data_IF_387140941211
#
_entry.id   IF_387140941211
#
_cell.length_a   1.000
_cell.length_b   1.000
_cell.length_c   1.000
_cell.angle_alpha   90.00
_cell.angle_beta   90.00
_cell.angle_gamma   90.00
#
_symmetry.space_group_name_H-M   'P 1'
#
loop_
_entity.id
_entity.type
_entity.pdbx_description
1 polymer ?
#
# COMPACT_ATOMS: atom_id res chain seq x y z
N UNK A 1 -22.05 17.87 -13.56
CA UNK A 1 -20.99 18.09 -14.60
C UNK A 1 -20.35 16.69 -14.64
N UNK A 2 -20.30 16.06 -15.76
CA UNK A 2 -19.61 14.23 -15.67
C UNK A 2 -18.26 14.36 -15.71
N UNK A 3 -17.54 13.49 -14.78
CA UNK A 3 -16.39 12.90 -15.14
C UNK A 3 -16.31 11.85 -16.25
N UNK A 4 -15.50 12.84 -17.34
CA UNK A 4 -15.46 12.23 -18.38
C UNK A 4 -14.02 11.46 -18.72
N UNK A 5 -13.39 10.79 -19.96
CA UNK A 5 -12.42 9.99 -19.68
C UNK A 5 -10.92 11.47 -19.85
N UNK A 6 -11.25 12.64 -20.43
CA UNK A 6 -10.39 13.90 -20.49
C UNK A 6 -9.72 14.29 -19.75
N UNK A 7 -10.95 14.49 -18.79
CA UNK A 7 -10.88 15.14 -17.27
C UNK A 7 -10.02 13.92 -16.46
N UNK A 8 -10.09 12.41 -16.42
CA UNK A 8 -9.61 11.61 -15.37
C UNK A 8 -7.96 11.87 -16.03
N UNK A 9 -7.81 12.05 -17.24
CA UNK A 9 -6.27 12.09 -17.64
C UNK A 9 -5.91 13.17 -16.98
N UNK A 10 -6.60 14.45 -17.11
CA UNK A 10 -5.89 15.64 -16.56
C UNK A 10 -5.58 15.52 -15.09
N UNK A 11 -6.57 15.05 -14.48
CA UNK A 11 -6.26 15.02 -13.15
C UNK A 11 -5.52 13.72 -12.95
N UNK A 12 -4.86 12.70 -13.15
CA UNK A 12 -4.23 11.96 -13.43
C UNK A 12 -2.43 12.43 -13.76
N UNK A 13 -2.65 13.03 -14.72
CA UNK A 13 -1.40 14.13 -15.51
C UNK A 13 -0.81 14.94 -13.98
N UNK A 14 -1.78 15.47 -13.17
CA UNK A 14 -1.61 16.30 -11.94
C UNK A 14 -1.10 15.44 -11.09
N UNK A 15 -1.14 14.09 -10.99
CA UNK A 15 -0.46 13.82 -9.91
C UNK A 15 0.82 13.12 -10.61
N UNK A 16 1.29 12.95 -11.74
CA UNK A 16 2.26 12.74 -12.49
C UNK A 16 3.26 13.86 -12.29
N UNK A 17 3.14 14.88 -12.51
CA UNK A 17 3.93 16.07 -12.38
C UNK A 17 4.28 16.49 -10.85
N UNK A 18 3.50 16.05 -9.73
CA UNK A 18 4.36 16.21 -8.47
C UNK A 18 5.01 15.18 -8.16
N UNK A 19 5.14 13.99 -8.69
CA UNK A 19 6.34 12.71 -8.87
C UNK A 19 7.62 13.02 -9.70
N UNK A 20 8.63 12.59 -9.49
CA UNK A 20 9.65 12.48 -10.51
C UNK A 20 9.23 11.05 -11.19
N UNK A 21 9.25 11.85 -12.49
CA UNK A 21 9.32 10.82 -13.65
C UNK A 21 9.85 11.05 -15.18
N UNK A 22 10.16 10.02 -15.84
CA UNK A 22 11.35 9.73 -16.47
C UNK A 22 10.97 10.54 -17.65
N UNK A 23 9.69 10.93 -17.85
CA UNK A 23 8.84 12.14 -18.86
C UNK A 23 9.05 13.15 -18.84
N UNK A 24 9.23 13.54 -17.56
CA UNK A 24 9.14 14.96 -16.82
C UNK A 24 10.55 15.59 -17.04
N UNK A 25 10.40 16.92 -18.06
CA UNK A 25 11.87 17.87 -18.01
C UNK A 25 12.16 18.31 -16.20
N UNK A 26 11.00 18.64 -15.66
CA UNK A 26 11.35 19.29 -14.32
C UNK A 26 11.81 17.98 -13.33
N UNK A 27 12.36 18.25 -12.29
CA UNK A 27 13.08 17.62 -11.25
C UNK A 27 12.40 17.94 -9.86
N UNK A 28 10.78 18.33 -9.92
CA UNK A 28 10.13 18.81 -8.78
C UNK A 28 9.70 17.44 -8.67
N UNK A 29 10.18 16.80 -7.31
CA UNK A 29 9.60 15.58 -6.66
C UNK A 29 8.96 16.00 -5.48
N UNK A 30 7.67 16.00 -5.14
CA UNK A 30 7.21 16.40 -3.89
C UNK A 30 6.70 15.12 -3.14
N UNK A 31 6.95 14.68 -1.87
CA UNK A 31 6.72 13.70 -0.87
C UNK A 31 5.30 14.03 -1.05
N UNK A 32 4.28 12.76 -0.81
CA UNK A 32 3.05 12.55 -0.93
C UNK A 32 1.91 12.89 0.54
N UNK A 33 2.92 12.69 1.56
CA UNK A 33 2.46 13.43 2.96
C UNK A 33 2.21 15.13 2.46
N UNK A 34 2.72 15.93 1.95
CA UNK A 34 2.64 17.11 1.62
C UNK A 34 1.24 17.61 0.42
N UNK A 35 1.48 16.25 -0.70
CA UNK A 35 -0.07 16.54 -1.30
C UNK A 35 -1.04 16.47 -0.25
N UNK A 36 -0.80 15.25 0.38
CA UNK A 36 -2.13 15.06 1.26
C UNK A 36 -2.42 15.72 2.12
N UNK A 37 -1.44 16.70 2.93
CA UNK A 37 -1.82 17.75 3.81
C UNK A 37 -2.83 18.90 3.08
N UNK A 38 -2.48 18.94 2.29
CA UNK A 38 -2.82 20.32 1.11
C UNK A 38 -4.13 19.88 0.77
N UNK A 39 -4.43 18.66 0.50
CA UNK A 39 -6.00 18.39 -0.16
C UNK A 39 -6.21 17.96 1.04
N UNK A 40 -6.07 17.86 1.99
CA UNK A 40 -6.77 17.88 3.42
C UNK A 40 -7.56 18.95 3.43
N UNK A 41 -6.21 20.38 3.58
CA UNK A 41 -6.78 21.82 3.84
C UNK A 41 -7.56 22.57 2.85
N UNK A 42 -7.36 21.96 1.33
CA UNK A 42 -8.36 22.25 0.46
C UNK A 42 -10.07 21.70 0.86
N UNK A 43 -9.87 20.19 1.12
CA UNK A 43 -10.88 19.91 0.91
C UNK A 43 -11.81 20.79 2.30
N UNK A 44 -10.95 20.64 3.51
CA UNK A 44 -11.55 21.61 4.87
C UNK A 44 -12.32 22.95 4.12
N UNK A 45 -11.48 23.57 3.30
CA UNK A 45 -11.92 25.08 2.94
C UNK A 45 -13.29 24.86 2.08
N UNK A 46 -13.29 24.20 0.70
CA UNK A 46 -14.32 23.91 -0.68
C UNK A 46 -15.46 23.67 0.49
N UNK A 47 -15.36 22.78 1.47
CA UNK A 47 -16.53 22.07 2.13
C UNK A 47 -17.42 23.18 2.94
N UNK A 48 -16.22 23.82 3.37
CA UNK A 48 -16.75 24.80 4.21
C UNK A 48 -17.25 26.27 3.59
N UNK A 49 -16.60 26.63 2.55
CA UNK A 49 -17.33 27.34 1.59
C UNK A 49 -18.90 27.17 1.00
N UNK A 50 -19.16 26.21 1.10
CA UNK A 50 -20.66 25.46 0.36
C UNK A 50 -21.17 25.48 1.34
N UNK A 51 -20.66 25.00 2.42
CA UNK A 51 -21.94 24.84 4.07
C UNK A 51 -22.03 26.84 4.32
N UNK A 52 -21.14 27.75 4.15
CA UNK A 52 -21.40 28.76 4.69
C UNK A 52 -22.15 30.20 3.80
N UNK A 53 -22.33 29.68 3.14
CA UNK A 53 -22.33 30.58 1.56
C UNK A 53 -23.77 30.60 1.55
N UNK A 54 -24.36 31.96 2.01
CA UNK A 54 -26.17 32.20 1.87
C UNK A 54 -26.36 31.74 0.42
N UNK A 55 -28.24 32.04 0.67
CA UNK A 55 -28.72 31.60 -0.74
C UNK A 55 -28.60 32.90 -1.59
N UNK A 56 -28.16 34.22 -1.31
CA UNK A 56 -28.20 35.57 -1.94
C UNK A 56 -26.85 34.92 -2.61
N UNK A 57 -25.52 34.61 -1.97
CA UNK A 57 -24.41 34.12 -2.70
C UNK A 57 -24.27 33.16 -3.73
N UNK A 58 -24.58 32.36 -3.97
CA UNK A 58 -24.69 31.00 -4.60
C UNK A 58 -26.66 30.38 -4.76
N UNK A 59 -27.43 31.17 -4.93
CA UNK A 59 -28.80 30.66 -5.20
C UNK A 59 -29.01 29.25 -4.74
N UNK A 60 -28.68 28.90 -4.02
CA UNK A 60 -28.59 27.03 -3.45
C UNK A 60 -29.27 26.96 -2.16
N UNK A 61 -30.50 26.15 -2.62
CA UNK A 61 -31.21 25.56 -1.60
C UNK A 61 -30.20 24.54 -0.75
N UNK A 62 -30.87 24.17 0.60
CA UNK A 62 -30.12 23.45 1.45
C UNK A 62 -29.84 21.93 0.82
N UNK A 63 -30.89 21.25 -0.07
CA UNK A 63 -30.73 20.07 -0.63
C UNK A 63 -29.42 20.11 -1.73
N UNK A 64 -29.69 21.24 -2.62
CA UNK A 64 -28.75 21.55 -3.30
C UNK A 64 -26.57 21.66 -2.65
N UNK A 65 -26.95 22.23 -1.57
CA UNK A 65 -25.67 22.55 -0.55
C UNK A 65 -24.97 20.83 -0.29
N UNK A 66 -26.30 19.77 0.34
CA UNK A 66 -26.07 18.34 0.45
C UNK A 66 -25.39 17.60 -0.63
N UNK A 67 -26.06 17.68 -1.68
CA UNK A 67 -25.69 17.16 -2.58
C UNK A 67 -24.05 17.62 -3.04
N UNK A 68 -24.03 19.15 -3.51
CA UNK A 68 -22.77 19.54 -3.40
C UNK A 68 -21.70 19.19 -2.89
N UNK A 69 -21.71 18.86 -1.54
CA UNK A 69 -20.81 18.61 -0.22
C UNK A 69 -20.24 17.11 -0.78
N UNK A 70 -21.41 15.84 -0.99
CA UNK A 70 -21.19 15.19 -1.40
C UNK A 70 -20.68 14.80 -2.64
N UNK A 71 -20.70 15.38 -4.00
CA UNK A 71 -19.90 15.51 -5.16
C UNK A 71 -18.61 15.92 -4.96
N UNK A 72 -18.41 17.37 -4.44
CA UNK A 72 -17.02 17.28 -4.27
C UNK A 72 -15.88 16.47 -3.17
N UNK A 73 -16.54 15.83 -2.41
CA UNK A 73 -15.94 14.97 -1.40
C UNK A 73 -15.59 13.91 -2.31
N UNK A 74 -16.96 13.33 -3.55
CA UNK A 74 -16.13 12.14 -4.41
C UNK A 74 -14.77 12.62 -4.94
N UNK A 75 -15.36 14.05 -5.60
CA UNK A 75 -13.95 14.66 -6.58
C UNK A 75 -12.37 14.79 -5.78
N UNK A 76 -12.38 14.89 -4.54
CA UNK A 76 -11.51 15.36 -3.98
C UNK A 76 -10.45 14.15 -3.25
N UNK A 77 -11.47 12.63 -3.00
CA UNK A 77 -11.29 11.08 -2.88
C UNK A 77 -10.42 10.50 -4.27
N UNK A 78 -11.10 10.86 -5.36
CA UNK A 78 -10.88 10.25 -6.60
C UNK A 78 -9.34 11.14 -7.08
N UNK A 79 -9.43 12.48 -6.64
CA UNK A 79 -7.95 12.96 -7.06
C UNK A 79 -6.99 12.80 -6.35
N UNK A 80 -7.21 12.49 -4.89
CA UNK A 80 -6.26 11.81 -3.91
C UNK A 80 -5.58 10.66 -4.35
N UNK A 81 -6.72 9.77 -4.61
CA UNK A 81 -6.47 8.12 -5.47
C UNK A 81 -5.45 8.85 -6.76
N UNK A 82 -6.00 9.13 -7.07
CA UNK A 82 -5.06 9.48 -8.85
C UNK A 82 -3.71 10.02 -8.55
N UNK A 83 -3.53 10.73 -7.64
CA UNK A 83 -1.98 11.28 -6.72
C UNK A 83 -1.06 9.75 -6.25
N UNK A 84 -2.02 9.34 -5.40
CA UNK A 84 -1.48 8.24 -4.77
C UNK A 84 -1.05 6.89 -5.43
N UNK A 85 -1.49 6.67 -7.07
CA UNK A 85 -0.86 6.02 -7.96
C UNK A 85 0.36 6.01 -8.74
N UNK A 86 1.04 7.50 -8.11
CA UNK A 86 2.34 7.78 -9.37
C UNK A 86 3.22 7.82 -7.46
N UNK A 87 2.61 7.83 -6.49
CA UNK A 87 3.71 7.25 -5.38
C UNK A 87 4.27 6.03 -4.99
N UNK A 88 3.13 4.80 -5.66
CA UNK A 88 3.26 3.40 -5.35
C UNK A 88 4.20 2.72 -6.42
N UNK A 89 5.28 2.27 -5.81
CA UNK A 89 5.74 1.72 -6.88
C UNK A 89 5.02 0.56 -7.54
N UNK A 90 5.33 0.54 -8.80
CA UNK A 90 4.61 -0.51 -9.71
C UNK A 90 5.04 -2.35 -9.48
N UNK A 91 4.22 -2.84 -9.54
CA UNK A 91 4.63 -4.84 -8.89
C UNK A 91 5.97 -4.81 -10.24
N UNK A 92 6.02 -4.43 -11.43
CA UNK A 92 6.90 -4.59 -12.45
C UNK A 92 8.13 -3.79 -12.13
N UNK A 93 7.96 -2.55 -11.16
CA UNK A 93 9.12 -2.17 -10.88
C UNK A 93 10.48 -2.74 -10.54
N UNK A 94 11.48 -2.77 -11.06
CA UNK A 94 12.88 -2.90 -10.57
C UNK A 94 13.06 -2.94 -8.92
N UNK A 95 12.88 -2.21 -8.38
CA UNK A 95 12.78 -2.28 -6.98
C UNK A 95 11.81 -3.36 -5.98
N UNK A 96 10.21 -3.67 -6.69
CA UNK A 96 9.20 -4.14 -6.17
C UNK A 96 9.78 -5.69 -6.90
N UNK A 97 10.81 -5.58 -7.95
CA UNK A 97 11.07 -7.27 -8.25
C UNK A 97 12.14 -7.86 -7.18
N UNK A 98 13.20 -6.90 -7.21
CA UNK A 98 14.01 -6.75 -6.07
C UNK A 98 13.83 -7.17 -5.00
N UNK A 99 12.78 -6.42 -4.40
CA UNK A 99 12.40 -6.93 -3.04
C UNK A 99 12.14 -7.79 -2.89
N UNK A 100 11.33 -8.46 -3.81
CA UNK A 100 10.92 -9.40 -3.95
C UNK A 100 11.36 -10.88 -4.03
N UNK A 101 12.70 -10.70 -5.51
CA UNK A 101 13.49 -11.75 -5.13
C UNK A 101 14.64 -11.88 -4.06
N UNK A 102 14.86 -10.90 -3.14
CA UNK A 102 15.36 -10.58 -1.41
C UNK A 102 14.33 -11.63 -0.55
N UNK A 103 12.86 -11.03 -0.92
CA UNK A 103 12.10 -12.51 0.33
C UNK A 103 11.98 -13.25 -0.06
N UNK A 104 12.05 -13.84 -1.13
CA UNK A 104 12.09 -14.89 -1.60
C UNK A 104 13.58 -15.78 -1.02
N UNK A 105 14.60 -15.19 -0.94
CA UNK A 105 16.38 -15.41 -1.06
C UNK A 105 15.98 -15.90 0.47
N UNK A 106 15.20 -14.96 1.35
CA UNK A 106 14.74 -15.10 3.05
C UNK A 106 14.45 -16.04 3.36
N UNK A 107 13.12 -16.51 2.37
CA UNK A 107 12.35 -17.51 3.01
C UNK A 107 13.27 -19.03 2.69
N UNK A 108 13.76 -19.36 1.59
CA UNK A 108 14.83 -19.89 1.35
C UNK A 108 15.47 -20.58 1.63
N UNK A 109 16.38 -19.79 3.17
CA UNK A 109 17.30 -19.79 4.05
C UNK A 109 16.31 -20.11 5.22
N UNK A 110 16.22 -21.30 5.40
CA UNK A 110 15.71 -21.84 6.84
C UNK A 110 16.69 -20.87 8.15
N UNK A 111 16.14 -20.75 8.97
CA UNK A 111 17.21 -20.71 10.02
C UNK A 111 18.41 -21.95 10.62
N UNK A 112 19.68 -21.97 10.51
CA UNK A 112 20.53 -22.57 10.83
C UNK A 112 20.04 -23.27 12.32
N UNK A 113 19.07 -22.89 13.32
CA UNK A 113 18.63 -23.66 14.05
C UNK A 113 17.68 -24.47 13.68
N UNK A 114 16.96 -24.17 12.69
CA UNK A 114 15.95 -25.00 12.15
C UNK A 114 16.21 -26.19 11.68
N UNK A 115 17.23 -25.96 10.99
CA UNK A 115 17.77 -27.56 10.17
C UNK A 115 19.36 -28.38 11.16
N UNK A 116 20.09 -27.49 12.01
CA UNK A 116 20.34 -27.99 13.77
C UNK A 116 19.40 -29.19 14.61
N UNK A 117 18.19 -28.02 14.52
CA UNK A 117 17.01 -29.20 15.19
C UNK A 117 16.27 -30.28 14.64
N UNK A 118 16.59 -30.41 12.81
CA UNK A 118 16.18 -31.70 12.31
C UNK A 118 17.26 -32.68 12.27
N UNK A 119 18.72 -32.46 12.76
CA UNK A 119 19.72 -32.88 12.37
C UNK A 119 19.84 -33.61 13.74
N UNK A 120 19.74 -33.14 14.86
CA UNK A 120 19.63 -33.53 16.25
C UNK A 120 18.79 -34.50 16.60
N UNK A 121 17.50 -34.14 16.61
CA UNK A 121 16.16 -35.02 16.23
C UNK A 121 16.36 -36.67 15.30
N UNK A 122 16.70 -36.82 14.40
CA UNK A 122 16.74 -37.98 13.58
C UNK A 122 18.13 -38.50 13.99
N UNK A 123 19.59 -37.88 14.49
CA UNK A 123 20.22 -38.59 15.62
C UNK A 123 19.81 -38.93 16.64
N UNK A 124 18.70 -38.87 18.00
CA UNK A 124 18.49 -39.20 19.34
C UNK A 124 17.70 -40.46 18.82
N UNK A 125 16.51 -40.06 17.73
CA UNK A 125 15.95 -41.37 17.38
C UNK A 125 16.39 -42.47 16.93
N UNK A 126 17.73 -42.80 16.29
CA UNK A 126 18.46 -43.94 15.84
C UNK A 126 18.89 -44.49 17.14
N UNK A 127 19.49 -43.64 18.31
CA UNK A 127 19.91 -43.98 19.57
C UNK A 127 18.96 -44.71 20.51
N UNK A 128 17.56 -44.38 20.05
CA UNK A 128 16.53 -44.70 21.24
C UNK A 128 16.51 -46.47 20.78
N UNK A 129 15.61 -46.51 19.66
CA UNK A 129 15.89 -47.51 19.06
C UNK A 129 16.72 -48.51 19.39
N UNK A 130 17.86 -48.64 19.45
CA UNK A 130 19.00 -49.55 19.29
C UNK A 130 18.97 -49.87 20.78
N UNK A 131 18.88 -49.32 21.99
CA UNK A 131 19.34 -48.98 23.28
C UNK A 131 17.81 -50.00 23.83
N UNK A 132 16.81 -49.76 23.42
CA UNK A 132 15.70 -50.67 23.63
C UNK A 132 15.11 -52.08 23.06
N UNK A 133 15.69 -52.16 22.08
CA UNK A 133 15.91 -53.72 21.30
C UNK A 133 17.03 -54.39 22.28
N UNK A 134 18.07 -53.37 22.44
CA UNK A 134 19.41 -54.63 23.13
C UNK A 134 19.14 -54.94 24.82
N UNK A 135 18.34 -54.09 25.92
CA UNK A 135 17.96 -53.92 26.74
C UNK A 135 16.98 -55.51 26.98
N UNK A 136 16.09 -54.90 25.76
CA UNK A 136 15.13 -56.33 25.53
C UNK A 136 15.29 -57.66 25.69
N UNK A 137 16.78 -58.16 25.05
CA UNK A 137 17.34 -59.39 24.57
C UNK A 137 18.30 -59.77 25.79
N UNK A 138 18.61 -59.01 26.59
CA UNK A 138 19.58 -59.43 27.55
C UNK A 138 18.25 -59.67 28.88
N UNK A 139 17.11 -59.70 28.91
CA UNK A 139 16.56 -59.58 29.83
C UNK A 139 15.76 -61.04 29.75
N UNK A 140 15.92 -61.61 28.31
CA UNK A 140 14.99 -62.92 28.00
C UNK A 140 15.86 -64.36 28.22
N UNK A 141 16.83 -64.00 28.92
CA UNK A 141 17.71 -65.40 28.89
C UNK A 141 17.46 -65.67 30.22
#
# INVERSE_FOLDING_TARGET
MPLDAKKIKYLDWVGEIHTDTKTKKSKINVEYIHCNALMGFVAGALLNIVQTATQEQLNITPEKKRQAVVALSKLLWVQNDLFVRHYIPREDSELMIARNKRLLKKERTPPLTVLKLFGSTLGTFAVGIAATVGALSFLSK
#
